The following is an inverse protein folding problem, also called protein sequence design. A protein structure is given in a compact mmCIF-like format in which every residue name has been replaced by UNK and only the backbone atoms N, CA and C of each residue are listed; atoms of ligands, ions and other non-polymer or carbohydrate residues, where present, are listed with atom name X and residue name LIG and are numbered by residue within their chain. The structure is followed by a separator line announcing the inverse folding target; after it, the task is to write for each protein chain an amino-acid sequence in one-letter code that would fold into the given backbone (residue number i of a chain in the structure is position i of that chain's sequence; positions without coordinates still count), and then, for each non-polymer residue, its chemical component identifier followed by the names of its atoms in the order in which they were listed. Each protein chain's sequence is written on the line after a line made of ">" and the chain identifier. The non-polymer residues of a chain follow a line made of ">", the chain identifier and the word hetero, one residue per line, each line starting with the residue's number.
data_IF_453940012293
#
_entry.id   IF_453940012293
#
_cell.length_a   1.000
_cell.length_b   1.000
_cell.length_c   1.000
_cell.angle_alpha   90.00
_cell.angle_beta   90.00
_cell.angle_gamma   90.00
#
_symmetry.space_group_name_H-M   'P 1'
#
loop_
_entity.id
_entity.type
_entity.pdbx_description
1 polymer ?
#
# COMPACT_ATOMS: atom_id res chain seq x y z
N UNK A 1 -15.02 18.75 -73.78
CA UNK A 1 -14.95 18.35 -72.27
C UNK A 1 -14.67 19.79 -71.04
N UNK A 2 -15.82 19.99 -70.85
CA UNK A 2 -15.75 21.10 -70.07
C UNK A 2 -15.53 21.02 -68.84
N UNK A 3 -14.37 21.40 -68.40
CA UNK A 3 -13.32 21.72 -66.29
C UNK A 3 -14.50 22.95 -66.33
N UNK A 4 -14.93 22.10 -65.16
CA UNK A 4 -15.77 23.43 -64.01
C UNK A 4 -14.42 23.99 -63.39
N UNK A 5 -13.72 24.32 -62.77
CA UNK A 5 -12.91 25.33 -62.07
C UNK A 5 -13.10 24.91 -60.65
N UNK A 6 -12.58 23.94 -59.65
CA UNK A 6 -12.88 23.92 -58.33
C UNK A 6 -13.29 25.25 -57.49
N UNK A 7 -14.36 25.13 -56.46
CA UNK A 7 -14.29 26.65 -56.09
C UNK A 7 -13.62 26.92 -55.03
N UNK A 8 -13.27 27.79 -54.06
CA UNK A 8 -12.74 27.64 -52.50
C UNK A 8 -13.54 27.77 -52.01
N UNK A 9 -14.96 27.46 -52.04
CA UNK A 9 -16.14 26.97 -51.57
C UNK A 9 -16.04 25.29 -51.38
N UNK A 10 -15.51 24.49 -52.53
CA UNK A 10 -15.60 23.31 -52.58
C UNK A 10 -14.49 22.66 -52.01
N UNK A 11 -13.27 23.51 -52.37
CA UNK A 11 -12.28 22.83 -51.91
C UNK A 11 -11.93 22.90 -50.31
N UNK A 12 -13.25 24.14 -49.69
CA UNK A 12 -13.34 23.87 -47.86
C UNK A 12 -13.97 22.96 -47.48
N UNK A 13 -14.83 22.89 -47.99
CA UNK A 13 -16.28 21.40 -47.66
C UNK A 13 -15.05 20.18 -47.75
N UNK A 14 -14.20 19.85 -49.04
CA UNK A 14 -13.45 18.73 -49.40
C UNK A 14 -12.69 18.51 -47.98
N UNK A 15 -11.40 19.53 -47.79
CA UNK A 15 -10.91 19.69 -46.66
C UNK A 15 -11.65 19.51 -45.08
N UNK A 16 -12.50 19.91 -44.84
CA UNK A 16 -13.63 19.70 -43.60
C UNK A 16 -13.83 18.03 -43.16
N UNK A 17 -14.18 17.77 -44.85
CA UNK A 17 -14.82 16.26 -44.68
C UNK A 17 -13.60 15.05 -44.55
N UNK A 18 -12.66 15.50 -45.13
CA UNK A 18 -11.09 14.89 -44.92
C UNK A 18 -10.65 15.03 -43.43
N UNK A 19 -10.79 16.52 -42.59
CA UNK A 19 -10.12 16.20 -41.00
C UNK A 19 -11.43 15.84 -40.76
N UNK A 20 -12.69 15.57 -40.69
CA UNK A 20 -13.67 14.93 -40.03
C UNK A 20 -13.28 13.13 -40.53
N UNK A 21 -13.47 12.50 -41.33
CA UNK A 21 -13.02 11.22 -41.61
C UNK A 21 -11.74 11.16 -40.68
N UNK A 22 -10.86 12.20 -40.46
CA UNK A 22 -8.96 11.54 -39.60
C UNK A 22 -9.97 11.89 -38.04
N UNK A 23 -10.84 12.28 -37.67
CA UNK A 23 -11.14 12.04 -36.09
C UNK A 23 -12.00 11.31 -35.94
N UNK A 24 -12.44 10.23 -37.07
CA UNK A 24 -13.50 9.14 -36.18
C UNK A 24 -12.81 7.91 -36.29
N UNK A 25 -11.37 7.75 -36.82
CA UNK A 25 -10.43 6.46 -37.45
C UNK A 25 -9.30 6.47 -36.16
N UNK A 26 -9.24 7.65 -35.14
CA UNK A 26 -8.42 7.87 -33.82
C UNK A 26 -9.65 7.26 -32.46
N UNK A 27 -9.50 5.94 -32.71
CA UNK A 27 -10.25 4.94 -31.79
C UNK A 27 -8.75 4.60 -30.66
N UNK A 28 -9.17 5.55 -29.42
CA UNK A 28 -7.80 4.90 -28.93
C UNK A 28 -8.55 3.90 -28.21
N UNK A 29 -7.46 2.76 -29.33
CA UNK A 29 -7.78 1.03 -28.91
C UNK A 29 -7.09 0.91 -27.28
N UNK A 30 -7.75 0.27 -26.65
CA UNK A 30 -7.50 0.47 -25.08
C UNK A 30 -6.55 -0.81 -25.29
N UNK A 31 -5.29 -1.32 -24.17
CA UNK A 31 -4.20 -1.96 -24.33
C UNK A 31 -5.32 -3.71 -23.62
N UNK A 32 -4.74 -4.49 -24.32
CA UNK A 32 -5.40 -6.47 -23.87
C UNK A 32 -5.46 -6.45 -22.43
N UNK A 33 -6.22 -7.10 -22.04
CA UNK A 33 -5.85 -7.32 -20.85
C UNK A 33 -4.58 -8.19 -20.61
N UNK A 34 -4.02 -8.03 -19.44
CA UNK A 34 -2.89 -8.23 -19.01
C UNK A 34 -2.95 -10.01 -18.90
N UNK A 35 -2.12 -10.46 -19.83
CA UNK A 35 -1.93 -11.74 -19.67
C UNK A 35 -1.21 -12.28 -18.66
N UNK A 36 -1.72 -12.62 -17.60
CA UNK A 36 -1.51 -13.38 -16.49
C UNK A 36 -0.79 -14.62 -16.83
N UNK A 37 0.34 -15.50 -16.09
CA UNK A 37 0.77 -16.11 -16.08
C UNK A 37 -0.47 -17.59 -15.94
N UNK A 38 0.16 -19.07 -15.53
CA UNK A 38 -1.22 -20.07 -15.16
C UNK A 38 -1.60 -19.48 -13.90
N UNK A 39 -2.82 -21.00 -13.52
CA UNK A 39 -3.73 -20.77 -12.10
C UNK A 39 -3.15 -19.41 -11.38
N UNK A 40 -4.27 -18.13 -11.10
CA UNK A 40 -4.12 -17.10 -10.14
C UNK A 40 -3.71 -18.21 -8.66
N UNK A 41 -2.30 -17.75 -8.30
CA UNK A 41 -1.78 -17.87 -6.45
C UNK A 41 -1.82 -16.68 -5.93
N UNK A 42 -2.90 -16.82 -4.77
CA UNK A 42 -3.17 -16.46 -3.85
C UNK A 42 -2.31 -16.49 -2.95
N UNK A 43 -1.35 -15.67 -2.11
CA UNK A 43 -0.38 -16.10 -0.66
C UNK A 43 -0.98 -15.59 0.16
N UNK A 44 -0.54 -16.39 1.00
CA UNK A 44 -1.05 -16.51 2.74
C UNK A 44 -0.14 -15.47 3.67
N UNK A 45 -0.81 -14.58 4.17
CA UNK A 45 -0.08 -13.90 5.06
C UNK A 45 -0.81 -14.16 6.55
N UNK A 46 -0.05 -13.76 7.85
CA UNK A 46 -0.31 -13.75 9.02
C UNK A 46 -0.08 -12.08 9.97
N UNK A 47 -1.18 -11.29 9.82
CA UNK A 47 -0.51 -10.41 11.17
C UNK A 47 -0.23 -10.11 12.52
N UNK A 48 1.05 -9.94 13.11
CA UNK A 48 1.30 -10.16 14.29
C UNK A 48 0.09 -9.89 15.11
N UNK A 49 -0.92 -8.90 15.06
CA UNK A 49 -2.10 -8.49 16.08
C UNK A 49 -2.76 -9.86 16.25
N UNK A 50 -3.05 -10.96 15.41
CA UNK A 50 -3.55 -12.26 15.89
C UNK A 50 -2.47 -13.14 17.32
N UNK A 51 -1.52 -12.04 17.00
CA UNK A 51 -0.71 -12.96 18.14
C UNK A 51 -0.28 -12.30 19.79
N UNK A 52 -1.69 -11.11 19.89
CA UNK A 52 -1.54 -10.09 20.57
C UNK A 52 -1.73 -10.38 22.44
N UNK A 53 -1.72 -11.39 22.39
CA UNK A 53 -1.80 -11.91 23.93
C UNK A 53 -0.93 -12.81 24.71
N UNK A 54 0.18 -12.92 23.06
CA UNK A 54 1.78 -13.64 23.53
C UNK A 54 2.63 -12.58 22.98
N UNK A 55 2.81 -11.75 22.71
CA UNK A 55 3.45 -10.58 22.47
C UNK A 55 3.17 -9.04 22.71
N UNK A 56 2.13 -9.32 24.23
CA UNK A 56 2.17 -8.08 25.01
C UNK A 56 1.91 -8.66 26.60
N UNK A 57 2.40 -8.06 26.78
CA UNK A 57 2.12 -7.98 28.86
C UNK A 57 3.53 -7.28 29.07
N UNK A 58 3.68 -7.46 30.59
CA UNK A 58 5.17 -7.05 31.37
C UNK A 58 6.12 -8.16 30.84
N UNK A 59 5.61 -9.08 30.84
CA UNK A 59 6.27 -10.34 30.09
C UNK A 59 5.89 -11.19 29.09
N UNK A 60 5.83 -10.61 27.93
CA UNK A 60 5.82 -11.10 26.57
C UNK A 60 6.00 -13.02 26.59
N UNK A 61 5.13 -14.07 26.38
CA UNK A 61 5.65 -14.96 26.00
C UNK A 61 6.42 -15.64 25.29
N UNK A 62 6.20 -14.66 23.45
CA UNK A 62 6.79 -15.00 22.17
C UNK A 62 7.24 -13.39 22.17
N UNK A 63 7.91 -13.61 21.23
CA UNK A 63 9.01 -12.47 20.63
C UNK A 63 8.40 -12.38 18.91
N UNK A 64 8.41 -10.88 18.05
CA UNK A 64 8.50 -11.07 16.93
C UNK A 64 9.33 -12.21 16.28
N UNK A 65 10.40 -12.76 16.37
CA UNK A 65 11.13 -12.93 15.95
C UNK A 65 10.53 -14.92 16.00
N UNK A 66 10.30 -15.22 17.31
CA UNK A 66 9.29 -16.29 17.45
C UNK A 66 7.60 -16.29 16.34
N UNK A 67 7.23 -15.43 16.36
CA UNK A 67 6.36 -15.08 15.57
C UNK A 67 6.45 -15.74 14.13
N UNK A 68 7.64 -14.83 13.54
CA UNK A 68 7.78 -14.98 12.28
C UNK A 68 8.48 -16.88 12.09
N UNK A 69 8.99 -17.22 12.96
CA UNK A 69 9.28 -18.77 12.83
C UNK A 69 7.89 -19.47 13.24
N UNK A 70 6.80 -19.29 13.91
CA UNK A 70 5.56 -19.73 13.78
C UNK A 70 4.45 -19.48 12.27
N UNK A 71 5.27 -18.41 11.80
CA UNK A 71 4.81 -18.18 10.18
C UNK A 71 5.32 -19.27 9.04
N UNK A 72 6.40 -19.34 9.51
CA UNK A 72 7.63 -20.08 8.33
C UNK A 72 6.92 -22.22 8.55
N UNK A 73 7.03 -22.01 10.11
CA UNK A 73 6.19 -23.61 10.37
C UNK A 73 4.97 -23.77 9.65
N UNK A 74 3.99 -23.01 10.00
CA UNK A 74 2.76 -22.77 8.82
C UNK A 74 2.38 -23.03 7.79
N UNK A 75 3.60 -23.02 7.09
CA UNK A 75 3.75 -22.76 5.64
C UNK A 75 3.04 -21.36 4.75
N UNK A 76 3.09 -20.19 5.19
CA UNK A 76 2.45 -18.84 4.73
C UNK A 76 3.63 -19.08 4.21
N UNK A 77 3.12 -17.90 2.91
CA UNK A 77 4.56 -16.58 2.27
C UNK A 77 4.67 -15.62 3.08
N UNK A 78 3.96 -15.09 3.74
CA UNK A 78 4.65 -14.10 4.56
C UNK A 78 4.05 -13.44 5.60
N UNK A 79 4.57 -12.42 5.98
CA UNK A 79 3.89 -11.93 7.77
C UNK A 79 3.87 -10.49 7.82
N UNK A 80 3.14 -10.25 8.63
CA UNK A 80 2.52 -8.49 8.75
C UNK A 80 2.88 -8.41 10.29
N UNK A 81 4.65 -7.28 10.69
CA UNK A 81 5.42 -7.12 11.43
C UNK A 81 4.30 -5.96 12.24
N UNK A 82 3.95 -5.95 13.44
CA UNK A 82 3.37 -4.75 14.00
C UNK A 82 3.66 -3.87 14.83
N UNK A 83 3.37 -2.48 14.52
CA UNK A 83 4.86 -1.75 15.03
C UNK A 83 4.68 -1.80 16.84
N UNK A 84 3.65 -1.78 17.32
CA UNK A 84 3.41 -2.39 18.95
C UNK A 84 4.07 -3.30 19.94
N UNK A 85 4.22 -3.87 19.06
CA UNK A 85 5.11 -5.26 19.69
C UNK A 85 6.63 -5.25 18.80
N UNK A 86 7.06 -4.24 18.54
CA UNK A 86 8.46 -3.83 18.83
C UNK A 86 8.80 -3.06 19.91
N UNK A 87 10.21 -3.06 20.45
CA UNK A 87 11.05 -2.16 21.17
C UNK A 87 10.28 -0.65 20.90
N UNK A 88 10.25 -0.26 22.01
CA UNK A 88 10.04 1.18 22.14
C UNK A 88 11.11 2.36 20.87
N UNK A 89 12.22 1.48 20.90
CA UNK A 89 12.88 2.46 20.13
C UNK A 89 13.99 0.89 19.45
N UNK A 90 13.33 0.43 18.22
CA UNK A 90 13.85 -0.33 18.01
C UNK A 90 14.92 -0.01 16.82
N UNK A 91 16.38 -0.70 17.04
CA UNK A 91 17.63 0.03 16.44
C UNK A 91 17.81 -0.76 14.57
N UNK A 92 18.05 0.03 13.79
CA UNK A 92 17.94 -0.46 12.57
C UNK A 92 18.50 -2.27 12.27
N UNK A 93 19.32 -1.80 13.15
CA UNK A 93 20.47 -3.44 13.29
C UNK A 93 19.04 -5.09 13.60
N UNK A 94 18.07 -4.36 14.79
CA UNK A 94 17.24 -5.29 15.27
C UNK A 94 16.16 -5.41 14.23
N UNK A 95 15.78 -4.34 12.84
CA UNK A 95 15.17 -4.49 12.22
C UNK A 95 15.26 -5.31 10.56
N UNK A 96 16.93 -4.89 10.51
CA UNK A 96 17.70 -5.80 9.45
C UNK A 96 17.76 -7.48 10.08
N UNK A 97 17.74 -7.93 11.57
CA UNK A 97 17.82 -9.13 11.79
C UNK A 97 16.37 -9.73 11.76
N UNK A 98 14.99 -8.98 11.67
CA UNK A 98 13.93 -9.71 11.80
C UNK A 98 13.94 -10.08 10.28
N UNK A 99 14.27 -8.51 9.23
CA UNK A 99 14.22 -8.85 7.82
C UNK A 99 15.04 -9.99 7.15
N UNK A 100 16.00 -10.06 7.82
CA UNK A 100 17.18 -11.33 7.74
C UNK A 100 16.81 -12.57 7.90
N UNK A 101 16.00 -12.90 8.94
CA UNK A 101 15.14 -14.36 9.42
C UNK A 101 14.17 -14.39 8.30
N UNK A 102 13.30 -13.63 7.81
CA UNK A 102 12.47 -13.67 6.85
C UNK A 102 12.81 -14.01 5.86
N UNK A 103 13.37 -13.53 5.56
CA UNK A 103 14.73 -13.80 3.91
C UNK A 103 15.31 -14.98 3.93
N UNK A 104 15.86 -15.88 5.08
CA UNK A 104 16.30 -17.10 5.34
C UNK A 104 15.16 -17.90 5.24
N UNK A 105 14.01 -17.52 5.92
CA UNK A 105 12.73 -18.65 5.80
C UNK A 105 11.91 -18.62 4.75
N UNK A 106 12.39 -18.06 3.61
CA UNK A 106 10.93 -17.49 2.52
C UNK A 106 9.87 -17.23 3.26
N UNK A 107 9.92 -16.13 3.83
CA UNK A 107 8.91 -15.32 4.12
C UNK A 107 8.97 -14.20 3.54
N UNK A 108 7.85 -13.53 2.76
CA UNK A 108 7.71 -12.03 2.83
C UNK A 108 7.31 -11.09 3.80
N UNK A 109 7.93 -10.08 4.35
CA UNK A 109 7.28 -8.84 4.93
C UNK A 109 6.20 -8.45 4.65
N UNK A 110 5.01 -8.77 4.16
CA UNK A 110 3.72 -8.05 3.25
C UNK A 110 3.32 -6.65 3.87
N UNK A 111 3.65 -6.42 4.94
CA UNK A 111 3.20 -5.10 5.33
C UNK A 111 4.05 -4.85 6.87
N UNK A 112 3.73 -3.50 7.45
CA UNK A 112 3.69 -3.07 8.76
C UNK A 112 2.31 -2.53 9.22
N UNK A 113 1.94 -2.37 10.26
CA UNK A 113 0.79 -2.07 10.84
C UNK A 113 1.26 -0.72 12.04
N UNK A 114 0.66 0.50 12.13
CA UNK A 114 1.02 1.40 13.14
C UNK A 114 -0.25 1.61 14.15
N UNK A 115 -0.06 1.68 14.95
CA UNK A 115 -0.95 2.18 15.86
C UNK A 115 -0.88 3.14 16.24
N UNK A 116 -1.95 4.58 15.44
CA UNK A 116 -1.82 5.71 15.10
C UNK A 116 -3.39 6.28 15.37
N UNK A 117 -3.97 7.53 16.07
CA UNK A 117 -5.08 8.25 15.82
C UNK A 117 -4.72 9.52 15.47
N UNK A 118 -5.70 9.83 14.19
CA UNK A 118 -5.67 10.94 13.56
C UNK A 118 -6.82 12.16 14.10
N UNK A 119 -7.46 11.44 14.67
CA UNK A 119 -8.75 12.43 15.24
C UNK A 119 -8.52 13.19 16.86
N UNK A 120 -7.24 13.26 17.33
CA UNK A 120 -6.93 14.43 18.36
C UNK A 120 -7.16 15.84 17.28
N UNK A 121 -8.13 16.21 18.12
CA UNK A 121 -7.88 17.77 17.76
C UNK A 121 -6.79 19.04 16.87
N UNK A 122 -6.75 19.72 16.23
CA UNK A 122 -5.29 20.03 15.86
C UNK A 122 -4.34 20.82 17.20
N UNK A 123 -2.81 20.22 17.12
CA UNK A 123 -1.87 20.10 18.61
C UNK A 123 -1.05 19.13 18.35
N UNK A 124 -0.54 19.19 19.27
CA UNK A 124 0.89 18.74 19.83
C UNK A 124 0.29 17.12 20.05
N UNK A 125 -0.54 16.68 20.18
CA UNK A 125 -1.33 15.27 20.11
C UNK A 125 -0.98 14.72 18.56
N UNK A 126 -1.83 15.59 18.02
CA UNK A 126 -2.18 15.31 16.58
C UNK A 126 -0.73 15.25 15.56
N UNK A 127 0.00 16.00 16.05
CA UNK A 127 1.37 15.69 15.32
C UNK A 127 2.29 15.36 15.67
N UNK A 128 2.06 14.66 17.01
CA UNK A 128 3.16 13.09 17.46
C UNK A 128 2.55 11.90 16.64
N UNK A 129 1.12 12.17 16.67
CA UNK A 129 0.50 10.95 16.03
C UNK A 129 1.50 10.74 14.72
N UNK A 130 1.33 11.48 13.67
CA UNK A 130 1.69 12.19 12.35
C UNK A 130 3.40 11.94 12.46
N UNK A 131 3.57 12.43 13.29
CA UNK A 131 5.51 12.07 13.25
C UNK A 131 5.48 10.39 13.84
N UNK A 132 4.97 9.53 14.63
CA UNK A 132 5.32 8.68 14.67
C UNK A 132 4.66 7.50 13.36
N UNK A 133 3.84 7.60 12.65
CA UNK A 133 3.41 7.22 11.49
C UNK A 133 4.73 7.83 9.96
N UNK A 134 5.25 8.57 10.96
CA UNK A 134 6.73 9.48 9.28
C UNK A 134 7.59 8.00 9.68
N UNK A 135 7.66 8.00 11.01
CA UNK A 135 9.09 7.41 11.82
C UNK A 135 8.76 5.68 11.32
N UNK A 136 7.43 5.13 11.37
CA UNK A 136 7.42 3.77 10.99
C UNK A 136 7.46 3.70 9.21
N UNK A 137 7.48 4.78 8.87
CA UNK A 137 7.60 4.66 7.15
C UNK A 137 9.33 4.52 6.83
N UNK A 138 9.86 5.13 7.65
CA UNK A 138 11.09 4.71 7.74
C UNK A 138 11.78 3.34 8.45
N UNK A 139 11.19 3.33 9.33
CA UNK A 139 11.27 1.58 9.87
C UNK A 139 10.71 1.00 8.75
N UNK A 140 9.71 0.70 8.19
CA UNK A 140 9.46 -0.25 7.03
C UNK A 140 9.82 -0.07 5.73
N UNK A 141 11.20 0.90 5.34
CA UNK A 141 11.91 0.96 4.52
C UNK A 141 13.17 -0.15 5.00
N UNK A 142 13.36 0.13 6.12
CA UNK A 142 14.76 -1.23 6.70
C UNK A 142 13.93 -2.21 6.28
N UNK A 143 12.92 -2.36 6.88
CA UNK A 143 12.23 -3.88 7.14
C UNK A 143 11.71 -4.47 5.65
N UNK A 144 11.90 -3.45 4.96
CA UNK A 144 11.68 -3.84 3.35
C UNK A 144 10.33 -4.46 3.42
N UNK A 145 8.62 -3.53 4.13
CA UNK A 145 7.55 -3.92 4.16
C UNK A 145 7.31 -2.32 2.84
N UNK A 146 6.60 -3.57 1.90
CA UNK A 146 5.86 -2.57 0.91
C UNK A 146 4.21 -1.72 1.05
N UNK A 147 4.24 -1.99 2.29
CA UNK A 147 2.60 -1.92 2.70
C UNK A 147 2.96 -1.07 4.13
N UNK A 148 2.11 0.06 4.27
CA UNK A 148 1.92 0.29 5.67
C UNK A 148 0.40 0.77 6.37
N UNK A 149 -0.22 -0.62 6.54
CA UNK A 149 -1.49 -0.20 7.84
C UNK A 149 -1.40 1.54 8.52
N UNK A 150 -2.31 2.07 8.96
CA UNK A 150 -2.79 2.74 9.59
C UNK A 150 -4.05 2.79 10.02
N UNK A 151 -4.53 3.27 10.96
CA UNK A 151 -5.52 3.91 11.65
C UNK A 151 -6.47 5.14 11.05
N UNK A 152 -7.32 4.96 10.70
CA UNK A 152 -8.27 6.93 10.58
C UNK A 152 -8.11 7.61 12.08
N UNK A 153 -8.66 7.01 12.98
CA UNK A 153 -9.43 7.16 14.23
C UNK A 153 -10.20 6.77 15.13
N UNK A 154 -10.06 7.12 15.87
CA UNK A 154 -11.90 7.49 16.83
C UNK A 154 -12.53 8.18 16.97
N UNK A 155 -13.28 8.98 17.01
CA UNK A 155 -14.46 10.50 17.24
C UNK A 155 -14.14 10.21 18.87
N UNK A 156 -13.89 11.79 19.20
CA UNK A 156 -13.58 11.99 20.81
C UNK A 156 -14.57 12.27 21.54
N UNK A 157 -14.99 12.41 22.59
CA UNK A 157 -15.90 12.72 23.70
C UNK A 157 -16.22 13.85 23.40
N UNK A 158 -17.00 14.74 22.69
CA UNK A 158 -17.55 15.85 22.12
C UNK A 158 -17.25 16.34 21.11
N UNK A 159 -16.61 15.73 20.28
CA UNK A 159 -16.33 16.02 18.47
C UNK A 159 -17.01 15.30 17.61
N UNK A 160 -17.73 16.51 16.95
CA UNK A 160 -18.53 15.95 15.25
C UNK A 160 -17.97 14.94 14.67
N UNK A 161 -18.44 14.20 13.74
CA UNK A 161 -18.15 13.35 12.30
C UNK A 161 -17.17 14.36 11.82
N UNK A 162 -17.75 15.20 11.27
CA UNK A 162 -16.92 16.45 10.23
C UNK A 162 -15.70 16.89 10.86
N UNK A 163 -15.55 17.29 12.70
CA UNK A 163 -14.13 17.69 13.03
C UNK A 163 -13.03 16.52 12.93
N UNK A 164 -13.70 14.74 13.43
CA UNK A 164 -13.25 13.81 13.34
C UNK A 164 -12.29 12.90 12.35
#
# INVERSE_FOLDING_TARGET
>A
MSFFPATRRSFLSAAGAAAAAQLLVSRSAAIEPVRRTDKPKFKFSLAAYSYRELLTGQSPKLTLADFIDDCAKMGLEGTELTSYYFPAEPTPEYLRQLKHQTFLLGLDISGTAVGNDFCHPPGDERKTQIAKVKQWVDRAEVLGAPVIRIFSGQARSGQSEQEA
#
